data_IF_675394872704
#
_entry.id   IF_675394872704
#
_cell.length_a   1.000
_cell.length_b   1.000
_cell.length_c   1.000
_cell.angle_alpha   90.00
_cell.angle_beta   90.00
_cell.angle_gamma   90.00
#
_symmetry.space_group_name_H-M   'P 1'
#
loop_
_entity.id
_entity.type
_entity.pdbx_description
1 polymer ?
#
# COMPACT_ATOMS: atom_id res chain seq x y z
N UNK A 1 13.86 7.04 18.28
CA UNK A 1 14.51 7.19 16.91
C UNK A 1 13.74 7.59 16.08
N UNK A 2 14.39 8.76 15.06
CA UNK A 2 13.90 9.54 14.53
C UNK A 2 13.11 8.52 13.30
N UNK A 3 12.05 8.82 13.30
CA UNK A 3 10.93 8.46 11.57
C UNK A 3 11.52 9.08 10.60
N UNK A 4 11.75 8.00 9.42
CA UNK A 4 12.21 7.88 8.02
C UNK A 4 11.03 8.18 7.11
N UNK A 5 11.13 8.97 6.77
CA UNK A 5 10.15 9.41 5.07
C UNK A 5 10.48 7.99 4.48
N UNK A 6 9.41 7.63 3.99
CA UNK A 6 8.87 5.80 2.89
C UNK A 6 9.85 6.46 2.01
N UNK A 7 10.15 7.77 1.28
CA UNK A 7 10.68 7.78 0.03
C UNK A 7 12.40 7.39 0.04
N UNK A 8 13.00 7.61 1.24
CA UNK A 8 13.75 7.82 1.60
C UNK A 8 14.82 6.43 2.32
N UNK A 9 13.50 5.55 2.75
CA UNK A 9 13.84 4.06 2.51
C UNK A 9 14.54 2.94 2.13
N UNK A 10 15.59 2.23 1.98
CA UNK A 10 15.87 0.70 1.22
C UNK A 10 14.80 0.25 1.18
N UNK A 11 14.73 -0.25 -0.08
CA UNK A 11 13.66 -1.89 0.29
C UNK A 11 13.98 -2.89 1.51
N UNK A 12 15.08 -3.37 1.49
CA UNK A 12 14.94 -3.71 3.41
C UNK A 12 14.84 -3.20 3.98
N UNK A 13 14.94 -1.72 4.35
CA UNK A 13 14.46 -1.13 5.42
C UNK A 13 12.52 -1.54 5.27
N UNK A 14 12.16 -0.98 4.25
CA UNK A 14 10.65 -0.95 4.29
C UNK A 14 10.38 -2.58 4.65
N UNK A 15 11.02 -3.37 4.13
CA UNK A 15 10.84 -4.42 4.44
C UNK A 15 10.47 -5.40 5.77
N UNK A 16 11.91 -4.67 6.53
CA UNK A 16 11.91 -4.87 8.00
C UNK A 16 10.55 -4.21 8.66
N UNK A 17 10.60 -2.69 8.73
CA UNK A 17 9.98 -2.11 9.40
C UNK A 17 8.23 -2.14 9.12
N UNK A 18 7.69 -2.36 7.77
CA UNK A 18 6.37 -3.24 7.37
C UNK A 18 5.80 -4.79 8.19
N UNK A 19 7.64 -5.30 8.41
CA UNK A 19 7.46 -6.72 8.81
C UNK A 19 7.00 -7.01 10.07
N UNK A 20 8.00 -6.38 10.80
CA UNK A 20 7.30 -5.64 12.36
C UNK A 20 5.86 -5.15 12.32
N UNK A 21 5.26 -4.17 11.66
CA UNK A 21 3.95 -4.14 12.04
C UNK A 21 2.66 -5.34 11.56
N UNK A 22 3.32 -6.28 10.45
CA UNK A 22 2.23 -7.42 10.26
C UNK A 22 2.79 -8.17 11.80
N UNK A 23 3.41 -8.29 12.04
CA UNK A 23 3.67 -9.34 13.51
C UNK A 23 3.15 -8.67 14.20
N UNK A 24 2.95 -7.35 14.28
CA UNK A 24 2.52 -7.16 15.55
C UNK A 24 0.88 -6.84 15.56
N UNK A 25 0.03 -6.57 14.17
CA UNK A 25 -1.35 -6.89 13.76
C UNK A 25 -1.23 -8.41 13.73
N UNK A 26 -0.94 -9.46 14.00
CA UNK A 26 -1.02 -10.80 13.87
C UNK A 26 -0.72 -11.01 15.62
N UNK A 27 -0.33 -10.17 16.46
CA UNK A 27 -0.33 -10.69 17.85
C UNK A 27 -1.12 -9.50 18.84
N UNK A 28 -1.21 -8.78 17.84
CA UNK A 28 -2.49 -7.55 19.20
C UNK A 28 -3.51 -7.19 18.40
N UNK A 29 -4.51 -7.73 19.40
CA UNK A 29 -6.43 -7.45 18.48
C UNK A 29 -6.58 -5.89 18.23
N UNK A 30 -5.92 -5.50 19.46
CA UNK A 30 -6.23 -3.77 19.37
C UNK A 30 -5.54 -2.92 18.17
N UNK A 31 -4.31 -3.85 17.63
CA UNK A 31 -3.70 -3.03 17.13
C UNK A 31 -4.06 -3.42 15.25
N UNK A 32 -4.76 -4.20 15.53
CA UNK A 32 -5.09 -5.05 13.94
C UNK A 32 -6.58 -4.16 14.06
N UNK A 33 -7.37 -3.94 14.94
CA UNK A 33 -8.50 -3.66 14.98
C UNK A 33 -8.34 -2.11 14.69
N UNK A 34 -7.71 -1.28 14.51
CA UNK A 34 -6.70 0.08 14.35
C UNK A 34 -6.48 -0.25 12.51
N UNK A 35 -5.73 -1.30 12.28
CA UNK A 35 -5.10 -1.52 11.13
C UNK A 35 -6.50 -1.63 9.83
N UNK A 36 -7.81 -1.90 10.28
CA UNK A 36 -8.43 -2.43 9.75
C UNK A 36 -9.67 -1.13 9.78
N UNK A 37 -9.47 -0.42 10.08
CA UNK A 37 -10.47 0.59 10.66
C UNK A 37 -11.09 1.82 9.66
N UNK A 38 -9.79 2.53 8.99
CA UNK A 38 -9.91 2.96 7.76
C UNK A 38 -8.61 2.88 7.15
N UNK A 39 -8.30 3.77 5.91
CA UNK A 39 -7.51 4.08 5.41
C UNK A 39 -6.10 5.12 6.15
N UNK A 40 -6.67 6.27 6.54
CA UNK A 40 -5.43 7.57 7.99
C UNK A 40 -5.79 6.26 8.99
N UNK A 41 -6.11 5.75 9.63
CA UNK A 41 -5.83 4.97 10.48
C UNK A 41 -4.94 3.81 10.73
N UNK A 42 -5.17 2.80 9.53
CA UNK A 42 -4.02 2.25 8.91
C UNK A 42 -2.60 3.00 8.57
N UNK A 43 -2.77 4.10 7.87
CA UNK A 43 -1.22 5.00 7.62
C UNK A 43 -0.75 5.53 9.06
N UNK A 44 -1.73 5.74 10.13
CA UNK A 44 -0.64 5.70 11.57
C UNK A 44 -0.55 5.04 12.06
N UNK A 45 -1.08 3.38 12.21
CA UNK A 45 -1.03 2.55 12.59
C UNK A 45 0.86 2.22 11.79
N UNK A 46 0.76 2.34 10.79
CA UNK A 46 2.05 2.13 9.94
C UNK A 46 3.18 2.73 10.64
N UNK A 47 2.88 4.52 10.75
CA UNK A 47 3.79 5.01 11.22
C UNK A 47 3.97 5.44 12.17
N UNK A 48 3.03 4.39 13.50
CA UNK A 48 3.47 4.48 15.09
C UNK A 48 4.98 3.16 15.04
N UNK A 49 4.33 2.43 14.12
CA UNK A 49 5.08 0.95 14.56
C UNK A 49 6.13 0.56 13.53
N UNK A 50 6.12 1.11 12.21
CA UNK A 50 7.34 0.99 11.19
C UNK A 50 8.43 2.15 11.51
N UNK A 51 7.99 2.90 12.48
CA UNK A 51 8.66 4.56 12.36
C UNK A 51 8.69 5.16 11.03
N UNK A 52 7.95 5.54 10.26
CA UNK A 52 7.88 5.45 8.87
C UNK A 52 6.77 6.43 8.87
N UNK A 53 7.56 8.04 7.94
CA UNK A 53 6.61 9.10 7.53
C UNK A 53 6.47 8.93 6.35
N UNK A 54 5.23 9.65 5.97
CA UNK A 54 4.30 8.93 5.21
C UNK A 54 4.11 10.76 4.04
N UNK A 55 4.08 10.17 3.05
CA UNK A 55 3.71 11.44 2.44
C UNK A 55 2.20 12.32 2.78
N UNK A 56 1.54 13.17 2.27
CA UNK A 56 0.22 13.46 2.69
C UNK A 56 -0.71 12.74 2.16
N UNK A 57 -0.65 12.73 1.01
CA UNK A 57 -1.53 11.60 -0.17
C UNK A 57 -1.07 10.42 -0.11
N UNK A 58 -0.25 9.67 0.63
CA UNK A 58 0.19 8.33 0.30
C UNK A 58 -1.33 7.45 1.02
N UNK A 59 -1.51 6.44 0.52
CA UNK A 59 -2.63 5.49 1.07
C UNK A 59 -1.81 4.20 1.63
N UNK A 60 -2.96 4.00 3.11
CA UNK A 60 -2.43 2.51 3.47
C UNK A 60 -3.50 1.71 3.92
N UNK A 61 -3.36 0.74 2.98
CA UNK A 61 -4.96 -0.23 3.30
C UNK A 61 -4.28 -1.48 3.66
N UNK A 62 -5.06 -1.79 4.89
CA UNK A 62 -5.28 -3.40 5.56
C UNK A 62 -6.48 -4.19 5.01
N UNK A 63 -5.95 -5.36 4.63
CA UNK A 63 -7.36 -6.41 4.16
C UNK A 63 -7.77 -7.76 4.83
N UNK A 64 -8.27 -8.15 5.57
CA UNK A 64 -8.42 -9.55 5.99
C UNK A 64 -8.40 -10.49 4.55
N UNK A 65 -7.92 -11.75 5.04
CA UNK A 65 -7.96 -12.42 4.01
C UNK A 65 -8.87 -12.80 3.07
N UNK A 66 -10.32 -12.20 3.59
CA UNK A 66 -11.52 -12.52 3.04
C UNK A 66 -11.80 -11.67 1.84
N UNK A 67 -11.76 -9.87 2.43
CA UNK A 67 -11.45 -8.71 1.92
C UNK A 67 -10.60 -8.74 0.70
N UNK A 68 -9.49 -9.32 0.93
CA UNK A 68 -8.32 -9.14 -0.08
C UNK A 68 -8.49 -10.49 -1.22
N UNK A 69 -9.18 -11.12 -1.22
CA UNK A 69 -10.52 -11.97 -2.48
C UNK A 69 -11.50 -11.48 -3.13
N UNK A 70 -12.00 -10.38 -2.39
CA UNK A 70 -13.49 -9.58 -3.03
C UNK A 70 -12.44 -8.13 -3.27
N UNK A 71 -11.30 -7.80 -3.58
CA UNK A 71 -10.79 -6.48 -3.65
C UNK A 71 -9.94 -6.47 -4.99
N UNK A 72 -10.60 -5.51 -5.61
CA UNK A 72 -9.96 -5.61 -7.18
C UNK A 72 -8.98 -3.48 -6.77
N UNK A 73 -7.98 -3.79 -7.12
CA UNK A 73 -7.22 -2.38 -7.18
C UNK A 73 -6.64 -2.03 -8.74
N UNK A 74 -7.36 -1.09 -9.42
CA UNK A 74 -6.76 -0.61 -10.61
C UNK A 74 -5.99 1.00 -10.58
N UNK A 75 -4.95 0.64 -11.39
CA UNK A 75 -4.48 2.15 -11.52
C UNK A 75 -5.29 2.97 -13.17
N UNK A 76 -5.36 4.07 -12.72
CA UNK A 76 -6.31 4.68 -13.90
C UNK A 76 -5.08 4.97 -15.03
N UNK A 77 -5.05 5.03 -15.93
CA UNK A 77 -4.16 5.29 -16.98
C UNK A 77 -4.31 6.83 -17.17
N UNK A 78 -2.96 7.13 -18.00
CA UNK A 78 -3.26 8.59 -17.84
C UNK A 78 -3.74 9.38 -19.09
N UNK A 79 -4.64 10.41 -18.89
CA UNK A 79 -5.62 11.06 -20.15
C UNK A 79 -4.64 11.07 -21.30
N UNK A 80 -5.29 10.59 -22.12
CA UNK A 80 -4.24 11.23 -23.77
C UNK A 80 -5.98 11.77 -24.48
N UNK A 81 -5.77 12.82 -24.51
CA UNK A 81 -6.94 13.60 -24.85
C UNK A 81 -7.31 13.02 -26.62
N UNK A 82 -8.60 13.06 -27.16
CA UNK A 82 -8.77 12.16 -28.52
C UNK A 82 -8.80 13.63 -29.65
N UNK A 83 -7.62 13.72 -29.64
CA UNK A 83 -7.16 15.23 -31.21
C UNK A 83 -7.86 14.55 -32.26
N UNK A 84 -7.06 13.50 -32.34
CA UNK A 84 -8.09 12.79 -33.82
C UNK A 84 -7.79 10.76 -34.16
N UNK A 85 -8.88 10.75 -33.17
CA UNK A 85 -8.94 9.19 -33.23
C UNK A 85 -9.75 8.33 -32.80
N UNK A 86 -10.04 7.40 -32.73
CA UNK A 86 -10.31 5.97 -31.99
C UNK A 86 -9.83 6.27 -30.46
N UNK A 87 -10.51 5.85 -29.58
CA UNK A 87 -9.56 5.24 -28.16
C UNK A 87 -9.24 4.59 -28.25
N UNK A 88 -7.72 4.63 -27.26
CA UNK A 88 -6.67 3.84 -27.42
C UNK A 88 -7.51 2.61 -26.53
N UNK A 89 -7.29 1.05 -26.85
CA UNK A 89 -7.30 -0.58 -26.11
C UNK A 89 -7.02 -0.11 -25.41
N UNK A 90 -7.07 -0.38 -23.59
CA UNK A 90 -5.60 -0.55 -22.72
C UNK A 90 -6.28 -1.86 -22.06
N UNK A 91 -5.74 -2.37 -21.73
CA UNK A 91 -5.74 -4.14 -21.17
C UNK A 91 -5.95 -4.08 -19.91
N UNK A 92 -6.60 -4.36 -19.00
CA UNK A 92 -6.43 -4.40 -17.26
C UNK A 92 -5.40 -5.07 -16.80
N UNK A 93 -4.66 -6.00 -17.49
CA UNK A 93 -3.64 -6.74 -16.70
C UNK A 93 -2.86 -5.37 -16.86
N UNK A 94 -2.46 -4.40 -17.36
CA UNK A 94 -1.10 -3.71 -17.33
C UNK A 94 -1.55 -2.84 -16.20
N UNK A 95 -2.79 -2.16 -15.73
CA UNK A 95 -2.96 -1.49 -14.53
C UNK A 95 -3.51 -2.02 -13.44
N UNK A 96 -3.66 -3.49 -13.21
CA UNK A 96 -4.00 -4.08 -12.37
C UNK A 96 -2.75 -4.14 -11.30
N UNK A 97 -2.97 -3.59 -10.01
CA UNK A 97 -1.44 -3.72 -9.33
C UNK A 97 -1.39 -5.11 -8.48
N UNK A 98 -1.26 -6.04 -9.16
CA UNK A 98 -0.83 -7.06 -8.40
C UNK A 98 0.61 -7.01 -7.77
N UNK A 99 1.26 -6.29 -7.04
CA UNK A 99 2.41 -6.73 -6.19
C UNK A 99 2.41 -8.08 -5.77
N UNK A 100 3.22 -8.83 -6.70
CA UNK A 100 4.26 -9.87 -6.51
C UNK A 100 5.28 -9.59 -7.08
N UNK A 101 5.86 -8.59 -7.28
CA UNK A 101 7.04 -8.39 -7.69
C UNK A 101 8.38 -8.77 -5.90
N UNK A 102 9.10 -9.90 -6.27
CA UNK A 102 10.06 -9.98 -4.98
C UNK A 102 10.39 -9.11 -4.82
N UNK A 103 10.38 -8.81 -3.22
CA UNK A 103 11.00 -7.83 -2.39
C UNK A 103 12.36 -7.52 -2.38
N UNK A 104 13.16 -9.08 -2.45
CA UNK A 104 14.41 -9.32 -2.22
C UNK A 104 14.92 -10.21 -3.49
N UNK A 105 15.81 -9.68 -3.85
CA UNK A 105 16.58 -10.22 -5.45
C UNK A 105 18.25 -10.44 -4.73
#
# INVERSE_FOLDING_TARGET
MDAKNWDALTNNEKLDRLTSVLTRAGSDAKFRERCLQSAESAKKAVSEVGDIEFAPDFRVQFLTPEERLKTLVLAIPDLIPPENGTAEVRNAEDYTTCTYRPWRT
#
